data_IF_161843780298
#
_entry.id   IF_161843780298
#
_cell.length_a   1.000
_cell.length_b   1.000
_cell.length_c   1.000
_cell.angle_alpha   90.00
_cell.angle_beta   90.00
_cell.angle_gamma   90.00
#
_symmetry.space_group_name_H-M   'P 1'
#
loop_
_entity.id
_entity.type
_entity.pdbx_description
1 polymer ?
#
# COMPACT_ATOMS: atom_id res chain seq x y z
N UNK A 1 0.63 0.21 10.98
CA UNK A 1 0.39 -0.93 10.92
C UNK A 1 2.06 -1.48 11.24
N UNK A 2 1.96 -3.16 11.78
CA UNK A 2 2.91 -3.99 12.21
C UNK A 2 2.74 -5.17 11.53
N UNK A 3 3.82 -5.79 11.05
CA UNK A 3 3.79 -7.68 10.86
C UNK A 3 4.04 -7.79 12.19
N UNK A 4 3.33 -9.15 11.94
CA UNK A 4 3.34 -10.08 13.33
C UNK A 4 4.77 -11.20 12.72
N UNK A 5 5.53 -11.50 14.04
CA UNK A 5 6.66 -11.46 14.01
C UNK A 5 6.44 -13.10 13.89
N UNK A 6 7.56 -14.31 12.96
CA UNK A 6 7.22 -15.46 12.65
C UNK A 6 6.19 -15.54 11.51
N UNK A 7 5.74 -14.52 10.84
CA UNK A 7 4.93 -14.98 9.52
C UNK A 7 6.06 -14.91 8.32
N UNK A 8 5.58 -15.83 7.05
CA UNK A 8 6.03 -15.72 6.24
C UNK A 8 6.83 -14.86 5.78
N UNK A 9 6.06 -13.60 5.84
CA UNK A 9 6.58 -12.57 5.55
C UNK A 9 8.17 -11.35 5.98
N UNK A 10 8.33 -12.22 7.16
CA UNK A 10 9.49 -12.03 7.95
C UNK A 10 10.62 -12.88 7.81
N UNK A 11 10.45 -13.43 6.32
CA UNK A 11 11.52 -13.99 5.69
C UNK A 11 11.86 -13.90 4.02
N UNK A 12 10.94 -12.91 3.64
CA UNK A 12 11.23 -12.89 2.13
C UNK A 12 12.37 -11.86 2.30
N UNK A 13 13.22 -11.93 1.00
CA UNK A 13 14.09 -10.40 0.75
C UNK A 13 13.53 -9.73 -0.04
N UNK A 14 13.53 -8.92 1.06
CA UNK A 14 12.92 -7.16 0.36
C UNK A 14 13.76 -6.40 0.08
N UNK A 15 13.56 -5.99 -1.41
CA UNK A 15 14.49 -4.68 -2.19
C UNK A 15 14.08 -3.57 -1.22
N UNK A 16 14.94 -2.73 -0.47
CA UNK A 16 14.43 -1.71 0.09
C UNK A 16 14.61 -0.45 -1.18
N UNK A 17 15.54 -0.47 -1.94
CA UNK A 17 15.33 0.47 -3.08
C UNK A 17 14.64 0.69 -3.99
N UNK A 18 14.56 -0.51 -4.69
CA UNK A 18 13.04 -1.03 -5.64
C UNK A 18 11.77 -0.58 -5.06
N UNK A 19 11.89 -1.59 -4.30
CA UNK A 19 10.57 -1.69 -3.24
C UNK A 19 9.73 -2.74 -3.68
N UNK A 20 10.44 -4.06 -4.36
CA UNK A 20 9.72 -4.88 -4.63
C UNK A 20 10.59 -6.39 -4.28
N UNK A 21 9.95 -7.38 -4.43
CA UNK A 21 10.35 -8.82 -3.95
C UNK A 21 11.56 -9.55 -5.36
N UNK A 22 12.76 -9.86 -5.26
CA UNK A 22 13.71 -10.91 -5.83
C UNK A 22 12.40 -11.67 -6.73
N UNK A 23 13.02 -11.76 -8.07
CA UNK A 23 12.31 -13.08 -8.28
C UNK A 23 12.04 -14.63 -7.54
N UNK A 24 13.07 -14.78 -6.71
CA UNK A 24 13.02 -16.25 -6.14
C UNK A 24 11.74 -15.85 -4.71
N UNK A 25 12.05 -14.59 -4.21
CA UNK A 25 10.72 -14.52 -3.22
C UNK A 25 9.47 -14.19 -3.95
N UNK A 26 9.40 -13.94 -4.96
CA UNK A 26 7.90 -13.87 -5.82
C UNK A 26 7.73 -14.86 -6.56
N UNK A 27 8.29 -15.95 -6.53
CA UNK A 27 8.30 -17.28 -6.74
C UNK A 27 7.59 -17.70 -5.39
N UNK A 28 8.51 -17.97 -4.15
CA UNK A 28 7.94 -18.47 -2.71
C UNK A 28 6.75 -17.84 -2.40
N UNK A 29 6.63 -16.36 -2.73
CA UNK A 29 4.91 -15.82 -2.49
C UNK A 29 3.96 -16.43 -3.34
N UNK A 30 3.99 -16.71 -4.46
CA UNK A 30 3.36 -17.36 -5.54
C UNK A 30 2.92 -18.69 -5.27
N UNK A 31 3.69 -19.45 -4.67
CA UNK A 31 3.70 -20.63 -3.72
C UNK A 31 2.42 -21.10 -2.62
N UNK A 32 3.13 -19.49 -1.94
CA UNK A 32 2.55 -19.57 -0.40
C UNK A 32 0.99 -18.76 -0.88
N UNK A 33 0.78 -18.34 -1.90
CA UNK A 33 -0.81 -17.86 -2.40
C UNK A 33 -1.48 -18.83 -2.79
N UNK A 34 -0.92 -19.85 -3.20
CA UNK A 34 -1.58 -21.14 -3.76
C UNK A 34 -2.09 -21.68 -2.87
N UNK A 35 -0.97 -21.99 -1.45
CA UNK A 35 -1.63 -22.43 -0.85
C UNK A 35 -2.43 -22.04 0.48
N UNK A 36 -3.03 -20.37 0.63
CA UNK A 36 -4.17 -19.52 0.68
C UNK A 36 -5.75 -20.23 -0.25
N UNK A 37 -5.24 -20.29 -0.98
CA UNK A 37 -6.36 -20.57 -2.46
C UNK A 37 -6.67 -21.86 -2.29
N UNK A 38 -7.91 -21.87 -1.34
CA UNK A 38 -7.89 -23.59 -0.86
C UNK A 38 -9.08 -23.90 -1.96
N UNK A 39 -9.44 -23.01 -2.76
CA UNK A 39 -10.42 -23.57 -3.69
C UNK A 39 -9.70 -23.42 -5.12
N UNK A 40 -8.55 -23.14 -5.47
CA UNK A 40 -7.85 -23.63 -6.33
C UNK A 40 -8.45 -22.83 -7.73
N UNK A 41 -8.80 -21.45 -7.18
CA UNK A 41 -8.77 -20.50 -8.32
C UNK A 41 -8.06 -19.28 -8.79
N UNK A 42 -7.02 -19.49 -8.23
CA UNK A 42 -6.27 -18.17 -8.51
C UNK A 42 -6.29 -16.83 -7.95
N UNK A 43 -7.32 -17.00 -6.85
CA UNK A 43 -7.78 -15.79 -6.35
C UNK A 43 -8.14 -15.87 -4.85
N UNK A 44 -7.62 -15.24 -4.14
CA UNK A 44 -8.63 -15.41 -2.84
C UNK A 44 -9.71 -14.90 -2.31
N UNK A 45 -10.81 -15.31 -2.01
CA UNK A 45 -11.97 -14.48 -1.15
C UNK A 45 -12.15 -13.84 -0.11
N UNK A 46 -12.74 -12.64 -0.11
CA UNK A 46 -12.65 -12.16 1.48
C UNK A 46 -12.25 -12.64 2.60
N UNK A 47 -12.96 -14.01 2.82
CA UNK A 47 -12.84 -14.94 4.11
C UNK A 47 -11.34 -15.04 3.95
N UNK A 48 -10.98 -16.09 2.99
CA UNK A 48 -9.32 -15.92 2.86
C UNK A 48 -8.35 -15.18 3.10
N UNK A 49 -8.56 -13.85 2.68
CA UNK A 49 -7.84 -12.52 2.56
C UNK A 49 -8.12 -12.38 4.18
N UNK A 50 -8.93 -11.94 4.87
CA UNK A 50 -9.10 -12.23 6.21
C UNK A 50 -8.09 -12.77 7.17
N UNK A 51 -8.32 -13.62 6.84
CA UNK A 51 -7.93 -14.78 8.17
C UNK A 51 -6.27 -14.80 7.70
N UNK A 52 -5.57 -14.59 6.51
CA UNK A 52 -4.21 -14.06 6.09
C UNK A 52 -3.82 -12.40 6.47
N UNK A 53 -4.57 -11.46 6.56
CA UNK A 53 -4.47 -10.46 7.09
C UNK A 53 -4.28 -10.33 8.59
N UNK A 54 -5.20 -10.80 9.02
CA UNK A 54 -5.58 -10.91 10.63
C UNK A 54 -3.80 -11.94 10.61
N UNK A 55 -3.80 -12.94 10.92
CA UNK A 55 -2.53 -13.70 10.70
C UNK A 55 -1.55 -12.96 10.81
N UNK A 56 -0.87 -12.15 9.82
CA UNK A 56 0.18 -11.24 9.10
C UNK A 56 0.44 -10.02 10.03
N UNK A 57 -0.66 -9.64 9.85
CA UNK A 57 -0.56 -8.02 10.53
C UNK A 57 -1.72 -7.34 11.83
N UNK A 58 -0.90 -6.71 12.57
CA UNK A 58 -2.29 -5.73 13.61
C UNK A 58 -3.20 -5.06 13.02
N UNK A 59 -3.45 -5.03 12.21
CA UNK A 59 -4.68 -4.94 11.49
C UNK A 59 -5.92 -5.01 12.15
N UNK A 60 -7.24 -4.07 12.61
CA UNK A 60 -8.33 -4.52 12.90
C UNK A 60 -8.79 -4.75 11.18
N UNK A 61 -10.66 -5.67 11.50
CA UNK A 61 -11.44 -6.17 10.98
C UNK A 61 -12.08 -5.16 9.94
N UNK A 62 -11.80 -4.20 10.62
CA UNK A 62 -12.00 -2.60 9.36
C UNK A 62 -11.59 -2.40 8.52
N UNK A 63 -10.25 -2.00 9.14
CA UNK A 63 -8.96 -1.95 8.01
C UNK A 63 -8.69 -2.85 7.16
N UNK A 64 -9.00 -4.13 7.74
CA UNK A 64 -8.41 -5.11 6.35
C UNK A 64 -9.21 -5.21 5.45
N UNK A 65 -11.26 -4.85 6.01
CA UNK A 65 -11.77 -5.17 5.05
C UNK A 65 -11.41 -3.85 4.40
N UNK A 66 -11.38 -2.75 4.52
CA UNK A 66 -10.85 -1.92 3.92
C UNK A 66 -9.89 -2.17 2.89
N UNK A 67 -8.54 -2.39 3.29
CA UNK A 67 -7.68 -2.85 2.57
C UNK A 67 -8.24 -3.74 1.58
N UNK A 68 -9.16 -4.95 1.69
CA UNK A 68 -9.90 -5.95 0.24
C UNK A 68 -10.04 -5.06 -0.60
N UNK A 69 -11.08 -3.93 -0.01
CA UNK A 69 -11.68 -3.07 -0.67
C UNK A 69 -10.94 -2.19 -1.80
N UNK A 70 -10.21 -1.68 -1.29
CA UNK A 70 -8.85 -0.87 -1.86
C UNK A 70 -8.00 -2.09 -2.67
N UNK A 71 -7.67 -3.27 -2.76
CA UNK A 71 -7.19 -4.23 -3.95
C UNK A 71 -7.95 -4.33 -4.83
N UNK A 72 -8.87 -4.90 -4.64
CA UNK A 72 -10.50 -5.45 -5.29
C UNK A 72 -10.65 -4.04 -6.37
N UNK A 73 -9.51 -3.83 -7.30
CA UNK A 73 -9.88 -2.18 -7.78
C UNK A 73 -10.67 -2.83 -9.00
N UNK A 74 -10.90 -4.07 -9.39
CA UNK A 74 -11.85 -4.67 -10.81
C UNK A 74 -13.12 -4.99 -10.39
N UNK A 75 -13.47 -5.07 -9.11
CA UNK A 75 -14.68 -5.14 -8.69
C UNK A 75 -15.19 -6.56 -9.15
N UNK A 76 -14.01 -7.47 -8.69
CA UNK A 76 -13.99 -8.99 -8.76
C UNK A 76 -14.78 -9.32 -7.91
N UNK A 77 -14.92 -9.22 -6.66
CA UNK A 77 -14.90 -9.95 -5.07
C UNK A 77 -14.02 -10.77 -4.46
N UNK A 78 -12.82 -10.64 -5.44
CA UNK A 78 -11.52 -11.71 -5.21
C UNK A 78 -10.30 -11.00 -5.70
N UNK A 79 -9.83 -11.57 -4.93
CA UNK A 79 -7.88 -11.24 -5.08
C UNK A 79 -6.79 -12.23 -5.78
N UNK A 80 -6.64 -11.37 -7.11
CA UNK A 80 -5.59 -12.29 -7.80
C UNK A 80 -4.51 -12.06 -7.12
N UNK A 81 -3.28 -12.75 -7.56
CA UNK A 81 -2.06 -12.82 -7.34
C UNK A 81 -1.06 -11.52 -7.45
N UNK A 82 -1.87 -10.80 -8.72
CA UNK A 82 -1.13 -9.19 -8.65
C UNK A 82 -1.29 -8.51 -8.13
N UNK A 83 -2.36 -8.45 -7.15
CA UNK A 83 -3.45 -7.33 -6.62
C UNK A 83 -2.31 -8.05 -4.93
N UNK A 84 -2.69 -9.15 -4.70
CA UNK A 84 -1.48 -9.94 -3.36
C UNK A 84 -0.51 -9.60 -3.22
N UNK A 85 0.50 -9.71 -4.43
CA UNK A 85 1.80 -9.14 -4.51
C UNK A 85 2.00 -7.48 -4.14
N UNK A 86 1.00 -7.05 -4.89
CA UNK A 86 1.12 -5.44 -4.37
C UNK A 86 1.03 -4.94 -3.21
N UNK A 87 0.04 -5.77 -2.16
CA UNK A 87 -0.13 -5.65 -0.91
C UNK A 87 1.01 -6.26 -0.06
N UNK A 88 1.49 -7.66 -0.50
CA UNK A 88 2.98 -8.05 0.28
C UNK A 88 3.89 -6.70 0.37
N UNK A 89 4.39 -5.90 -0.87
CA UNK A 89 5.25 -5.07 -0.78
C UNK A 89 4.82 -3.82 -0.46
N UNK A 90 3.69 -3.59 0.35
CA UNK A 90 3.26 -2.72 1.42
C UNK A 90 3.22 -3.14 2.42
N UNK A 91 3.27 -4.30 2.56
CA UNK A 91 3.44 -4.87 3.86
C UNK A 91 4.74 -4.77 4.18
N UNK A 92 5.72 -4.87 3.60
CA UNK A 92 7.07 -5.13 3.68
C UNK A 92 7.74 -3.66 3.74
N UNK A 93 7.20 -2.89 2.68
CA UNK A 93 7.65 -1.37 2.80
C UNK A 93 7.20 -0.98 4.46
N UNK A 94 6.25 -1.28 5.02
CA UNK A 94 6.03 -0.77 6.44
C UNK A 94 7.33 -1.13 7.23
N UNK A 95 7.76 -2.81 7.53
CA UNK A 95 8.40 -3.10 7.90
C UNK A 95 9.61 -2.57 8.17
N UNK A 96 10.08 -1.82 6.61
CA UNK A 96 11.54 -1.77 6.36
C UNK A 96 11.43 0.02 6.43
N UNK A 97 10.03 0.60 6.76
CA UNK A 97 10.32 1.86 6.96
C UNK A 97 10.67 2.71 5.38
N UNK A 98 10.32 2.34 4.49
CA UNK A 98 10.30 3.42 3.06
C UNK A 98 8.92 3.33 2.35
N UNK A 99 8.13 3.19 3.75
CA UNK A 99 6.20 3.72 2.76
C UNK A 99 6.88 4.67 1.66
N UNK A 100 7.42 6.21 2.00
CA UNK A 100 7.26 7.13 1.29
C UNK A 100 8.30 6.56 -0.41
N UNK A 101 9.21 5.70 0.19
CA UNK A 101 9.91 5.26 -1.37
C UNK A 101 9.05 4.40 -2.48
N UNK A 102 8.26 3.56 -1.72
CA UNK A 102 7.23 2.77 -2.29
C UNK A 102 6.24 3.32 -3.42
N UNK A 103 5.78 4.59 -2.22
CA UNK A 103 4.96 5.64 -3.00
C UNK A 103 5.48 6.46 -3.96
N UNK A 104 6.52 6.91 -4.03
CA UNK A 104 6.81 7.42 -5.25
C UNK A 104 7.21 6.65 -6.15
N UNK A 105 8.30 6.01 -6.05
CA UNK A 105 8.42 4.89 -7.40
C UNK A 105 6.87 3.95 -7.74
N UNK A 106 6.35 3.61 -7.27
CA UNK A 106 5.31 2.97 -7.62
C UNK A 106 3.84 3.64 -7.16
N UNK A 107 4.09 5.21 -7.97
CA UNK A 107 2.78 6.92 -7.45
C UNK A 107 1.73 6.06 -8.12
N UNK A 108 1.81 5.07 -9.43
CA UNK A 108 0.41 4.90 -10.32
C UNK A 108 -0.49 4.24 -10.09
N UNK A 109 0.52 2.78 -9.75
CA UNK A 109 -0.59 2.19 -8.80
C UNK A 109 -1.19 2.16 -7.77
N UNK A 110 0.01 3.28 -6.38
CA UNK A 110 -0.59 3.56 -5.25
C UNK A 110 -1.87 4.98 -5.31
N UNK A 111 -1.83 5.38 -6.48
CA UNK A 111 -2.69 6.70 -7.34
C UNK A 111 -3.62 5.24 -7.11
N UNK A 112 -4.04 4.73 -7.94
CA UNK A 112 -5.25 3.78 -8.06
C UNK A 112 -5.92 3.27 -6.98
N UNK A 113 -4.80 2.62 -6.56
CA UNK A 113 -5.56 2.31 -4.68
C UNK A 113 -6.11 3.08 -3.78
N UNK A 114 -5.39 4.03 -3.93
CA UNK A 114 -6.29 5.04 -2.56
C UNK A 114 -7.72 5.62 -3.59
N UNK A 115 -7.48 6.01 -5.10
CA UNK A 115 -9.08 6.27 -5.80
C UNK A 115 -10.16 5.03 -5.16
N UNK A 116 -10.54 4.82 -4.59
CA UNK A 116 -11.19 3.62 -4.08
C UNK A 116 -12.78 3.93 -4.81
N UNK A 117 -13.27 5.48 -4.83
CA UNK A 117 -14.48 5.57 -6.18
C UNK A 117 -14.11 5.50 -7.63
N UNK A 118 -12.87 5.17 -8.06
CA UNK A 118 -12.92 5.14 -9.05
C UNK A 118 -13.33 6.73 -10.16
N UNK A 119 -13.13 8.08 -9.60
CA UNK A 119 -13.15 9.43 -9.66
C UNK A 119 -12.10 9.91 -10.46
N UNK A 120 -10.66 9.11 -10.18
CA UNK A 120 -9.64 9.45 -11.16
C UNK A 120 -8.96 10.98 -10.21
N UNK A 121 -9.29 10.60 -9.24
CA UNK A 121 -8.76 11.62 -8.03
C UNK A 121 -9.23 11.30 -6.80
N UNK A 122 -7.89 11.40 -6.18
CA UNK A 122 -7.82 11.08 -4.21
C UNK A 122 -8.51 12.46 -3.65
N UNK A 123 -9.58 11.77 -3.12
CA UNK A 123 -10.30 13.27 -1.88
C UNK A 123 -9.65 12.60 -0.61
N UNK A 124 -9.77 13.80 0.47
CA UNK A 124 -9.14 13.89 1.41
C UNK A 124 -10.39 12.73 2.53
N UNK A 125 -10.99 12.33 2.08
CA UNK A 125 -11.96 11.28 2.71
C UNK A 125 -10.90 9.52 2.54
N UNK A 126 -10.76 9.59 1.26
CA UNK A 126 -9.80 8.13 0.63
C UNK A 126 -8.71 8.41 1.00
N UNK A 127 -7.77 9.35 1.30
CA UNK A 127 -6.79 9.70 1.45
C UNK A 127 -6.45 9.21 2.88
N UNK A 128 -7.58 9.95 3.85
CA UNK A 128 -7.32 10.04 5.11
C UNK A 128 -7.80 8.10 5.76
N UNK A 129 -8.96 7.99 5.05
CA UNK A 129 -9.47 6.36 5.11
C UNK A 129 -8.46 5.26 5.20
N UNK A 130 -7.46 5.11 4.10
CA UNK A 130 -6.29 4.18 3.42
C UNK A 130 -5.20 4.83 4.33
N UNK A 131 -4.84 5.79 4.78
CA UNK A 131 -3.58 6.30 4.78
C UNK A 131 -2.74 5.36 6.30
N UNK A 132 -3.90 4.71 6.30
CA UNK A 132 -3.20 3.41 7.38
C UNK A 132 -2.46 2.14 7.22
N UNK A 133 -2.63 2.05 5.77
CA UNK A 133 -1.63 1.23 5.22
C UNK A 133 -0.36 1.56 4.96
N UNK A 134 -0.23 2.96 4.49
CA UNK A 134 0.88 3.35 4.67
C UNK A 134 1.59 4.37 5.86
N UNK A 135 1.42 3.73 6.84
CA UNK A 135 1.56 4.75 7.97
C UNK A 135 1.53 6.26 7.79
N UNK A 136 0.61 6.74 6.69
CA UNK A 136 0.62 8.41 6.58
C UNK A 136 -0.62 8.57 7.39
N UNK A 137 0.11 9.21 8.57
CA UNK A 137 -0.55 9.80 9.44
C UNK A 137 -0.46 11.26 10.12
N UNK A 138 -1.05 12.46 10.37
CA UNK A 138 -1.00 13.22 11.12
C UNK A 138 -1.25 14.56 9.97
N UNK A 139 -1.68 15.37 11.01
CA UNK A 139 -2.33 16.95 10.74
C UNK A 139 -1.01 17.71 9.27
N UNK A 140 0.54 16.94 9.39
CA UNK A 140 1.02 17.27 8.10
C UNK A 140 0.50 17.37 7.05
N UNK A 141 -0.08 15.82 7.06
CA UNK A 141 0.19 15.15 5.76
C UNK A 141 -1.70 15.71 5.48
N UNK A 142 -2.73 16.57 6.24
CA UNK A 142 -3.79 17.41 5.82
C UNK A 142 -3.22 18.18 5.17
N UNK A 143 -2.41 18.93 5.87
CA UNK A 143 -1.77 20.61 5.16
C UNK A 143 -0.86 20.42 3.75
N UNK A 144 -0.32 19.24 3.99
CA UNK A 144 0.86 19.19 2.45
C UNK A 144 -0.18 18.59 1.26
N UNK A 145 -1.69 17.89 1.87
CA UNK A 145 -2.59 17.78 0.28
C UNK A 145 -3.05 18.63 -0.12
N UNK A 146 -3.80 19.90 0.83
CA UNK A 146 -3.73 21.12 0.04
C UNK A 146 -2.67 21.83 -0.31
N UNK A 147 -1.40 22.11 0.13
CA UNK A 147 -0.59 22.17 -0.81
C UNK A 147 -0.34 21.92 -2.04
N UNK A 148 -0.60 21.08 -2.48
CA UNK A 148 -0.32 20.03 -3.88
C UNK A 148 -1.55 20.40 -4.64
N UNK A 149 -2.74 20.38 -3.97
CA UNK A 149 -4.35 20.52 -4.58
C UNK A 149 -3.54 21.86 -5.50
N UNK A 150 -3.04 22.15 -6.60
CA UNK A 150 -3.27 23.26 -7.52
C UNK A 150 -4.21 23.87 -8.38
N UNK A 151 -5.15 22.85 -8.62
CA UNK A 151 -6.43 23.16 -9.25
C UNK A 151 -7.30 23.64 -8.66
N UNK A 152 -7.41 23.43 -7.59
CA UNK A 152 -8.51 24.25 -5.77
C UNK A 152 -9.51 23.19 -6.27
N UNK A 153 -9.52 22.41 -6.71
CA UNK A 153 -10.65 21.01 -6.68
C UNK A 153 -11.13 20.54 -5.56
N UNK A 154 -10.01 20.59 -4.30
CA UNK A 154 -10.07 19.64 -3.04
C UNK A 154 -10.18 18.50 -3.49
N UNK A 155 -9.36 18.08 -4.19
CA UNK A 155 -9.02 16.49 -4.28
C UNK A 155 -7.40 16.47 -5.32
N UNK A 156 -6.80 15.64 -5.60
CA UNK A 156 -5.50 15.51 -5.80
C UNK A 156 -5.81 14.64 -7.42
N UNK A 157 -5.36 15.19 -8.29
CA UNK A 157 -5.33 14.20 -9.31
C UNK A 157 -4.30 13.81 -10.02
N UNK A 158 -3.84 12.63 -10.78
CA UNK A 158 -2.52 11.91 -10.40
C UNK A 158 -0.93 12.89 -10.77
N UNK A 159 -1.32 13.79 -11.38
CA UNK A 159 -0.01 15.11 -11.94
C UNK A 159 0.07 15.72 -10.47
N UNK A 160 -1.10 15.92 -9.51
CA UNK A 160 -0.87 16.71 -7.92
C UNK A 160 0.17 15.57 -7.38
N UNK A 161 -0.78 14.58 -7.56
CA UNK A 161 -0.21 13.38 -6.17
C UNK A 161 1.26 12.63 -6.88
N UNK A 162 1.59 12.80 -7.78
CA UNK A 162 3.08 12.66 -8.03
C UNK A 162 4.28 13.58 -7.65
N UNK A 163 3.60 15.23 -7.87
CA UNK A 163 4.28 16.07 -7.17
C UNK A 163 4.04 15.84 -5.51
N UNK A 164 3.21 15.49 -5.37
CA UNK A 164 3.36 15.34 -3.57
C UNK A 164 4.33 14.75 -3.23
N UNK A 165 4.03 13.46 -3.64
CA UNK A 165 5.09 12.05 -3.75
C UNK A 165 6.68 12.41 -3.67
N UNK A 166 6.85 13.78 -4.95
CA UNK A 166 8.64 13.71 -4.96
C UNK A 166 8.50 14.90 -3.71
N UNK A 167 7.99 15.67 -3.50
CA UNK A 167 8.24 16.73 -2.38
C UNK A 167 8.43 16.13 -0.83
N UNK A 168 7.75 14.52 -0.66
CA UNK A 168 7.77 14.10 0.05
C UNK A 168 9.01 13.20 0.36
N UNK A 169 9.66 13.17 -0.30
CA UNK A 169 10.91 12.10 -0.89
C UNK A 169 12.14 13.55 -0.23
N UNK A 170 12.45 14.53 -1.12
CA UNK A 170 13.07 15.72 -1.17
C UNK A 170 12.97 16.32 -0.07
N UNK A 171 12.06 16.34 1.00
CA UNK A 171 11.59 16.47 2.47
C UNK A 171 12.84 15.71 3.45
N UNK A 172 12.34 14.32 3.33
CA UNK A 172 12.95 12.98 3.99
C UNK A 172 14.31 13.53 3.59
N UNK A 173 15.10 13.59 2.33
CA UNK A 173 16.49 13.61 2.27
C UNK A 173 16.87 15.23 2.64
N UNK A 174 16.57 16.23 3.15
CA UNK A 174 16.91 17.07 3.61
C UNK A 174 16.49 16.93 4.62
N UNK A 175 16.22 16.27 5.67
CA UNK A 175 15.73 15.98 7.24
C UNK A 175 17.38 15.56 7.36
N UNK A 176 17.05 14.49 6.62
CA UNK A 176 18.35 12.99 7.26
C UNK A 176 19.82 14.13 7.14
N UNK A 177 19.60 15.08 6.18
CA UNK A 177 21.22 15.81 5.99
C UNK A 177 21.66 16.92 6.86
N UNK A 178 20.07 17.53 7.56
CA UNK A 178 20.25 17.94 8.56
C UNK A 178 20.79 17.55 10.42
N UNK A 179 20.47 15.95 10.27
CA UNK A 179 20.64 15.37 11.17
C UNK A 179 21.91 14.17 11.10
N UNK A 180 22.94 14.61 10.55
CA UNK A 180 23.96 13.91 9.76
C UNK A 180 25.81 15.39 10.47
#
# INVERSE_FOLDING_TARGET
MKLKKGALLNYLDFDSVYCLLSLRNAKILSDYFKLLDVHNRNTLNDIQFYHFMHHVTDLKKKEIMMTFDMLDWNASGEIAFEQFYMLVCILLCSEYHVEKNFIFRHSRPVFELLDMDGGRTISPAEFQASGFLFNLKGHALDKIFYEFDVSGDEHLNYKEFKMFTMACIDMQEETKKMQK
#
